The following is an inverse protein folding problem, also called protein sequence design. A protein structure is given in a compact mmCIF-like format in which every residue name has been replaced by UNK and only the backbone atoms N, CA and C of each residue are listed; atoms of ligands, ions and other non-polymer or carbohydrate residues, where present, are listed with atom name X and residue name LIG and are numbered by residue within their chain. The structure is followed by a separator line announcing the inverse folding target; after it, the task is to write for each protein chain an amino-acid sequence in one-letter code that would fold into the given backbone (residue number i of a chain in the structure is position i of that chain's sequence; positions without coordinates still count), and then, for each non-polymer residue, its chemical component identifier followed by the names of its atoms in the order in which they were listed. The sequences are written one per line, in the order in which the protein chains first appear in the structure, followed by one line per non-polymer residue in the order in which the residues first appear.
data_IF_224626859323
#
_entry.id   IF_224626859323
#
_cell.length_a   1.000
_cell.length_b   1.000
_cell.length_c   1.000
_cell.angle_alpha   90.00
_cell.angle_beta   90.00
_cell.angle_gamma   90.00
#
_symmetry.space_group_name_H-M   'P 1'
#
loop_
_entity.id
_entity.type
_entity.pdbx_description
1 polymer ?
#
# COMPACT_ATOMS: atom_id res chain seq x y z
N UNK A 1 43.94 21.42 4.23
CA UNK A 1 45.17 21.07 3.51
C UNK A 1 45.02 20.31 2.40
N UNK A 2 44.56 20.63 1.14
CA UNK A 2 44.10 20.00 0.16
C UNK A 2 45.65 19.61 -0.57
N UNK A 3 45.76 18.17 -1.17
CA UNK A 3 46.91 17.88 -2.01
C UNK A 3 46.70 18.15 -3.85
N UNK A 4 47.83 18.65 -4.52
CA UNK A 4 48.06 19.32 -5.47
C UNK A 4 47.43 18.15 -6.39
N UNK A 5 47.03 17.40 -6.03
CA UNK A 5 46.94 15.96 -7.43
C UNK A 5 45.64 16.05 -7.57
N UNK A 6 44.33 16.68 -7.19
CA UNK A 6 43.20 16.16 -7.58
C UNK A 6 42.55 17.39 -8.58
N UNK A 7 43.32 17.98 -8.83
CA UNK A 7 42.71 19.38 -9.63
C UNK A 7 42.94 19.05 -10.93
N UNK A 8 43.85 18.29 -10.93
CA UNK A 8 44.33 18.22 -12.95
C UNK A 8 43.09 17.26 -13.20
N UNK A 9 42.99 16.28 -12.92
CA UNK A 9 41.69 15.26 -13.34
C UNK A 9 40.24 16.15 -13.78
N UNK A 10 39.76 16.63 -12.74
CA UNK A 10 38.61 17.39 -12.67
C UNK A 10 38.65 18.42 -14.06
N UNK A 11 40.55 19.20 -14.13
CA UNK A 11 40.00 20.13 -15.25
C UNK A 11 40.44 19.20 -16.67
N UNK A 12 40.93 17.80 -16.66
CA UNK A 12 40.79 17.27 -18.02
C UNK A 12 39.74 16.26 -18.18
N UNK A 13 38.36 16.10 -17.52
CA UNK A 13 37.23 15.83 -17.36
C UNK A 13 36.65 16.82 -18.33
N UNK A 14 36.65 18.39 -17.29
CA UNK A 14 35.56 19.38 -18.07
C UNK A 14 36.15 20.11 -19.55
N UNK A 15 37.29 19.72 -19.42
CA UNK A 15 37.97 20.00 -21.41
C UNK A 15 37.68 18.65 -22.09
N UNK A 16 37.59 17.64 -21.33
CA UNK A 16 36.48 16.81 -22.42
C UNK A 16 35.05 17.03 -22.97
N UNK A 17 34.27 17.32 -21.43
CA UNK A 17 33.31 17.60 -21.67
C UNK A 17 32.37 19.09 -22.75
N UNK A 18 33.52 20.00 -22.78
CA UNK A 18 33.54 21.19 -23.31
C UNK A 18 33.61 21.14 -24.98
N UNK A 19 34.74 20.41 -25.09
CA UNK A 19 34.91 19.81 -26.53
C UNK A 19 34.00 18.53 -26.94
N UNK A 20 33.15 17.84 -26.18
CA UNK A 20 31.65 16.72 -26.63
C UNK A 20 30.98 18.02 -27.08
N UNK A 21 30.82 18.53 -26.34
CA UNK A 21 29.76 19.40 -26.18
C UNK A 21 29.94 21.07 -27.49
N UNK A 22 31.09 20.85 -28.06
CA UNK A 22 31.50 21.78 -29.68
C UNK A 22 31.12 20.73 -30.30
N UNK A 23 31.61 19.19 -30.89
CA UNK A 23 31.46 18.54 -31.55
C UNK A 23 29.86 17.86 -31.80
N UNK A 24 29.05 18.28 -31.05
CA UNK A 24 27.86 18.73 -31.15
C UNK A 24 26.84 19.57 -31.70
N UNK A 25 27.87 20.64 -31.35
CA UNK A 25 26.86 22.23 -32.11
C UNK A 25 27.83 22.62 -32.93
N UNK A 26 28.54 21.89 -33.64
CA UNK A 26 29.30 21.67 -35.07
C UNK A 26 28.50 20.45 -35.93
N UNK A 27 27.56 19.83 -35.50
CA UNK A 27 26.41 18.89 -36.19
C UNK A 27 25.00 19.37 -36.27
N UNK A 28 25.28 20.88 -35.62
CA UNK A 28 23.24 21.07 -36.27
C UNK A 28 23.12 22.15 -37.19
N UNK A 29 24.92 22.59 -37.97
CA UNK A 29 24.53 23.41 -38.61
C UNK A 29 25.31 23.66 -40.01
N UNK A 30 24.92 22.12 -40.38
CA UNK A 30 24.95 21.53 -41.84
C UNK A 30 23.75 21.03 -42.24
N UNK A 31 23.03 21.22 -43.73
CA UNK A 31 22.37 21.71 -44.32
C UNK A 31 22.02 19.85 -44.81
N UNK A 32 20.27 19.66 -44.23
CA UNK A 32 20.14 18.32 -44.95
C UNK A 32 19.70 17.89 -46.06
N UNK A 33 20.42 16.46 -46.62
CA UNK A 33 19.49 16.12 -48.22
C UNK A 33 18.16 15.46 -46.87
N UNK A 34 17.08 15.67 -48.02
CA UNK A 34 15.78 15.04 -47.60
C UNK A 34 15.67 13.42 -47.85
N UNK A 35 15.88 12.87 -46.90
CA UNK A 35 15.77 11.16 -46.15
C UNK A 35 14.44 10.87 -46.02
N UNK A 36 13.87 9.50 -46.91
CA UNK A 36 12.59 9.52 -46.89
C UNK A 36 12.16 8.69 -45.47
N UNK A 37 10.91 8.25 -45.22
CA UNK A 37 10.30 8.13 -43.95
C UNK A 37 10.88 6.43 -43.02
N UNK A 38 11.29 5.62 -44.25
CA UNK A 38 11.28 4.67 -44.27
C UNK A 38 12.94 4.09 -43.38
N UNK A 39 13.81 5.02 -44.47
CA UNK A 39 14.85 4.83 -44.03
C UNK A 39 15.28 5.37 -42.32
N UNK A 40 14.36 6.29 -41.26
CA UNK A 40 14.36 6.48 -40.16
C UNK A 40 14.28 5.88 -39.48
N UNK A 41 13.42 4.80 -39.56
CA UNK A 41 12.56 3.12 -38.84
C UNK A 41 13.77 2.82 -38.73
N UNK A 42 14.60 1.94 -39.90
CA UNK A 42 15.73 1.12 -39.63
C UNK A 42 17.16 1.80 -38.61
N UNK A 43 16.74 3.14 -38.84
CA UNK A 43 18.33 3.27 -38.27
C UNK A 43 17.97 3.51 -36.51
N UNK A 44 16.65 3.73 -36.51
CA UNK A 44 16.40 3.42 -34.72
C UNK A 44 16.75 2.10 -34.45
N UNK A 45 16.01 1.43 -35.23
CA UNK A 45 15.97 -0.62 -35.07
C UNK A 45 17.48 -0.83 -35.09
N UNK A 46 18.36 -0.91 -35.66
CA UNK A 46 19.48 -1.01 -35.83
C UNK A 46 20.58 -0.05 -34.28
N UNK A 47 19.90 1.11 -34.52
CA UNK A 47 20.72 1.97 -32.99
C UNK A 47 20.27 0.55 -31.34
N UNK A 48 19.02 0.22 -31.59
CA UNK A 48 18.50 0.16 -30.65
C UNK A 48 19.24 -1.95 -30.42
N UNK A 49 19.20 -2.66 -31.71
CA UNK A 49 19.56 -3.80 -31.71
C UNK A 49 21.32 -3.60 -31.19
N UNK A 50 21.97 -2.70 -31.47
CA UNK A 50 23.46 -2.55 -31.14
C UNK A 50 23.25 -2.18 -29.34
N UNK A 51 22.22 -1.57 -29.38
CA UNK A 51 22.22 -0.93 -27.26
C UNK A 51 22.21 -2.26 -26.93
N UNK A 52 21.29 -3.64 -27.29
CA UNK A 52 20.86 -4.22 -26.56
C UNK A 52 22.08 -5.51 -26.80
N UNK A 53 22.95 -5.72 -27.53
CA UNK A 53 23.88 -6.14 -27.88
C UNK A 53 25.03 -5.79 -26.77
N UNK A 54 25.28 -4.51 -26.80
CA UNK A 54 26.34 -3.92 -25.84
C UNK A 54 25.87 -4.44 -24.35
N UNK A 55 24.41 -4.63 -24.25
CA UNK A 55 23.93 -4.81 -22.57
C UNK A 55 24.22 -6.28 -22.63
N UNK A 56 23.56 -7.24 -23.52
CA UNK A 56 24.28 -8.93 -23.36
C UNK A 56 25.69 -9.04 -23.06
N UNK A 57 26.42 -8.73 -24.29
CA UNK A 57 28.00 -8.58 -23.61
C UNK A 57 28.89 -8.25 -22.48
N UNK A 58 28.32 -7.19 -22.03
CA UNK A 58 28.40 -6.95 -20.49
C UNK A 58 28.28 -7.48 -19.52
N UNK A 59 26.81 -8.31 -19.52
CA UNK A 59 26.27 -9.31 -18.67
C UNK A 59 27.20 -10.60 -19.05
N UNK A 60 27.76 -10.83 -20.34
CA UNK A 60 28.40 -12.41 -20.57
C UNK A 60 29.54 -11.96 -19.91
N UNK A 61 30.48 -11.04 -19.72
CA UNK A 61 32.03 -10.30 -19.27
C UNK A 61 31.93 -10.55 -17.77
N UNK A 62 30.53 -9.96 -16.79
CA UNK A 62 30.91 -10.58 -15.77
C UNK A 62 31.15 -12.04 -15.15
N UNK A 63 30.45 -12.74 -16.04
CA UNK A 63 30.76 -14.49 -15.64
C UNK A 63 31.85 -15.44 -16.12
N UNK A 64 33.17 -14.38 -16.53
CA UNK A 64 34.21 -15.69 -17.67
C UNK A 64 35.63 -15.16 -16.19
N UNK A 65 35.88 -14.20 -15.38
CA UNK A 65 36.80 -13.98 -14.54
C UNK A 65 37.31 -14.82 -13.47
N UNK A 66 37.58 -16.05 -13.75
CA UNK A 66 38.14 -16.63 -12.95
C UNK A 66 39.23 -16.59 -12.05
N UNK A 67 39.53 -15.82 -11.30
CA UNK A 67 41.21 -15.06 -10.69
C UNK A 67 41.05 -15.60 -9.11
N UNK A 68 41.99 -16.99 -8.98
CA UNK A 68 42.04 -17.98 -7.98
C UNK A 68 43.05 -16.54 -6.53
N UNK A 69 42.00 -16.04 -5.53
CA UNK A 69 42.54 -15.68 -4.59
C UNK A 69 42.58 -16.46 -3.41
N UNK A 70 44.10 -16.58 -2.73
CA UNK A 70 44.27 -17.31 -1.97
C UNK A 70 43.70 -17.41 -0.44
N UNK A 71 43.11 -18.25 0.31
CA UNK A 71 42.34 -18.45 1.58
C UNK A 71 43.05 -17.48 2.60
N UNK A 72 42.12 -16.48 3.14
CA UNK A 72 41.79 -16.14 4.17
C UNK A 72 41.47 -14.65 4.35
N UNK A 73 39.36 -15.61 4.15
CA UNK A 73 39.12 -14.79 4.36
C UNK A 73 37.89 -15.32 5.35
N UNK A 74 37.99 -14.77 6.92
CA UNK A 74 37.21 -15.65 7.38
C UNK A 74 35.49 -14.85 7.22
N UNK A 75 34.63 -16.36 6.53
CA UNK A 75 33.47 -15.48 6.24
C UNK A 75 32.92 -15.53 7.82
N UNK A 76 32.35 -14.48 7.95
CA UNK A 76 30.94 -14.42 8.46
C UNK A 76 29.91 -14.98 7.79
N UNK A 77 29.19 -16.31 8.60
CA UNK A 77 28.20 -17.17 8.09
C UNK A 77 26.96 -15.57 8.45
N UNK A 78 26.48 -15.18 7.28
CA UNK A 78 25.43 -15.10 6.59
C UNK A 78 24.30 -15.64 6.77
N UNK A 79 23.67 -16.00 8.22
CA UNK A 79 22.63 -16.58 8.42
C UNK A 79 21.72 -17.46 7.87
N UNK A 80 22.59 -18.72 6.90
CA UNK A 80 21.99 -19.34 6.21
C UNK A 80 20.89 -20.30 6.82
N UNK A 81 20.30 -20.10 8.28
CA UNK A 81 19.56 -20.75 9.37
C UNK A 81 18.52 -20.25 8.83
N UNK A 82 18.08 -19.90 8.17
CA UNK A 82 15.90 -19.93 8.03
C UNK A 82 15.21 -20.78 6.81
N UNK A 83 15.94 -21.68 6.46
CA UNK A 83 14.76 -22.32 5.19
C UNK A 83 14.83 -23.70 5.54
N UNK A 84 15.36 -24.23 6.35
CA UNK A 84 14.87 -25.88 7.26
C UNK A 84 13.34 -25.87 7.67
N UNK A 85 12.37 -25.12 8.06
CA UNK A 85 11.41 -25.35 8.15
C UNK A 85 10.48 -24.85 7.85
N UNK A 86 10.35 -24.25 6.49
CA UNK A 86 9.19 -23.32 6.03
C UNK A 86 8.51 -24.31 4.85
N UNK A 87 7.32 -24.68 4.98
CA UNK A 87 6.00 -25.44 4.39
C UNK A 87 5.92 -24.79 3.07
N UNK A 88 6.77 -25.51 1.74
CA UNK A 88 6.88 -24.99 0.52
C UNK A 88 5.42 -24.88 0.05
N UNK A 89 5.06 -23.96 -1.09
CA UNK A 89 4.14 -23.30 -1.41
C UNK A 89 3.60 -24.99 -2.97
N UNK A 90 3.27 -25.16 -2.54
CA UNK A 90 2.71 -26.52 -3.79
C UNK A 90 0.86 -26.47 -4.25
N UNK A 91 1.13 -26.82 -5.56
CA UNK A 91 -0.82 -26.88 -5.59
C UNK A 91 -0.81 -25.41 -6.70
N UNK A 92 -2.31 -25.10 -6.76
CA UNK A 92 -2.25 -24.02 -7.60
C UNK A 92 -2.30 -23.88 -9.48
N UNK A 93 -3.17 -23.27 -9.71
CA UNK A 93 -2.94 -23.00 -11.45
C UNK A 93 -2.06 -22.08 -12.02
N UNK A 94 -0.95 -22.76 -12.65
CA UNK A 94 0.09 -21.34 -12.80
C UNK A 94 -0.31 -20.51 -13.74
N UNK A 95 0.31 -19.03 -13.41
CA UNK A 95 -0.23 -18.12 -13.74
C UNK A 95 0.35 -17.48 -15.59
N UNK A 96 -0.62 -17.59 -16.07
CA UNK A 96 -0.59 -17.25 -17.95
C UNK A 96 0.34 -15.72 -18.08
N UNK A 97 0.82 -15.45 -19.15
CA UNK A 97 1.38 -14.16 -19.44
C UNK A 97 0.09 -13.04 -19.69
N UNK A 98 -1.28 -13.60 -20.08
CA UNK A 98 -2.34 -12.24 -19.78
C UNK A 98 -2.69 -12.41 -18.66
N UNK A 99 -2.94 -12.92 -17.46
CA UNK A 99 -3.23 -12.66 -16.46
C UNK A 99 -1.68 -11.71 -15.60
N UNK A 100 -0.86 -12.65 -15.92
CA UNK A 100 0.19 -11.59 -15.23
C UNK A 100 0.16 -10.14 -16.11
N UNK A 101 0.52 -9.86 -17.09
CA UNK A 101 -0.13 -8.08 -17.70
C UNK A 101 -1.12 -7.61 -17.47
N UNK A 102 -1.99 -8.60 -17.14
CA UNK A 102 -3.69 -7.87 -16.47
C UNK A 102 -3.54 -7.37 -15.00
N UNK A 103 -2.56 -7.99 -14.50
CA UNK A 103 -2.41 -8.01 -13.02
C UNK A 103 -0.99 -6.82 -12.93
N UNK A 104 -0.71 -6.73 -13.38
CA UNK A 104 0.62 -6.01 -13.64
C UNK A 104 -0.10 -4.48 -14.24
N UNK A 105 -0.87 -4.49 -15.14
CA UNK A 105 -1.53 -3.57 -15.98
C UNK A 105 -2.47 -2.70 -14.96
N UNK A 106 -3.37 -3.49 -14.08
CA UNK A 106 -4.22 -2.97 -13.20
C UNK A 106 -3.64 -2.30 -11.95
N UNK A 107 -2.52 -3.12 -11.25
CA UNK A 107 -1.50 -2.61 -9.84
C UNK A 107 -0.94 -1.72 -10.31
N UNK A 108 -0.29 -1.43 -11.38
CA UNK A 108 0.78 -0.57 -11.18
C UNK A 108 1.30 0.36 -12.93
N UNK A 109 -0.34 0.11 -13.26
CA UNK A 109 -0.34 0.48 -14.81
C UNK A 109 0.34 0.24 -15.79
N UNK A 110 1.20 -0.45 -15.65
CA UNK A 110 2.20 -1.27 -16.78
C UNK A 110 2.75 -2.67 -16.58
N UNK A 111 3.22 -3.35 -17.50
CA UNK A 111 3.56 -4.81 -17.35
C UNK A 111 5.09 -4.88 -17.51
N UNK A 112 5.31 -3.48 -18.35
CA UNK A 112 6.54 -3.28 -19.08
C UNK A 112 7.41 -2.49 -18.37
N UNK A 113 7.65 -2.10 -17.05
CA UNK A 113 8.51 -1.72 -15.92
C UNK A 113 8.07 -2.15 -14.43
N UNK A 114 9.38 -2.31 -13.94
CA UNK A 114 9.90 -3.34 -12.66
C UNK A 114 8.26 -2.12 -11.95
N UNK A 115 8.04 -2.89 -10.91
CA UNK A 115 7.33 -2.54 -9.42
C UNK A 115 7.90 -1.89 -9.30
N UNK A 116 7.22 -0.61 -8.15
CA UNK A 116 7.97 0.16 -7.20
C UNK A 116 8.25 -0.92 -6.05
N UNK A 117 9.47 -0.81 -6.15
CA UNK A 117 10.49 -1.72 -5.27
C UNK A 117 9.86 -1.82 -3.98
N UNK A 118 9.07 -0.48 -2.92
CA UNK A 118 8.54 -0.56 -1.57
C UNK A 118 7.85 -1.61 -1.38
N UNK A 119 6.95 -2.14 -2.72
CA UNK A 119 5.86 -2.92 -2.69
C UNK A 119 6.16 -4.92 -2.55
N UNK A 120 7.63 -4.81 -3.20
CA UNK A 120 8.28 -6.13 -3.24
C UNK A 120 8.89 -6.62 -2.05
N UNK A 121 9.18 -5.38 -1.30
CA UNK A 121 10.05 -5.53 0.27
C UNK A 121 9.18 -5.40 1.12
N UNK A 122 7.97 -5.34 1.30
CA UNK A 122 7.34 -5.07 2.02
C UNK A 122 6.55 -5.88 2.97
N UNK A 123 6.62 -6.64 4.31
CA UNK A 123 5.67 -7.87 4.66
C UNK A 123 4.63 -7.07 5.37
N UNK A 124 3.98 -8.24 6.07
CA UNK A 124 3.34 -7.45 7.22
C UNK A 124 3.42 -7.88 8.40
N UNK A 125 4.24 -7.27 9.10
CA UNK A 125 4.57 -7.12 10.09
C UNK A 125 4.01 -6.48 10.97
N UNK A 126 4.14 -7.66 12.23
CA UNK A 126 3.47 -6.77 13.57
C UNK A 126 5.26 -6.05 14.58
N UNK A 127 4.39 -5.43 15.66
CA UNK A 127 5.07 -5.01 16.41
C UNK A 127 5.22 -5.97 17.75
N UNK A 128 6.10 -5.50 18.20
CA UNK A 128 6.66 -6.96 19.28
C UNK A 128 5.50 -7.19 20.26
N UNK A 129 5.00 -8.39 20.35
CA UNK A 129 4.33 -9.16 21.17
C UNK A 129 4.44 -8.88 22.21
N UNK A 130 3.38 -8.67 23.19
CA UNK A 130 2.96 -9.08 24.66
C UNK A 130 3.51 -7.26 24.98
N UNK A 131 3.91 -6.35 24.22
CA UNK A 131 3.98 -4.97 24.27
C UNK A 131 2.99 -4.17 23.99
N UNK A 132 3.19 -2.58 24.70
CA UNK A 132 2.26 -2.11 24.29
C UNK A 132 2.56 -1.58 22.46
N UNK A 133 1.15 -1.67 22.24
CA UNK A 133 0.95 -1.22 20.29
C UNK A 133 1.23 -2.58 19.70
N UNK A 134 1.29 -3.77 20.67
CA UNK A 134 1.13 -5.30 19.81
C UNK A 134 0.06 -5.62 19.01
N UNK A 135 -0.73 -5.00 19.23
CA UNK A 135 -1.97 -5.03 18.07
C UNK A 135 -1.28 -4.28 16.78
N UNK A 136 -0.82 -3.48 16.43
CA UNK A 136 -0.79 -2.21 15.64
C UNK A 136 0.83 -3.62 14.55
N UNK A 137 0.53 -3.01 12.91
CA UNK A 137 1.31 -3.80 11.82
C UNK A 137 2.86 -2.25 11.76
N UNK A 138 3.49 -2.77 11.42
CA UNK A 138 4.85 -1.70 11.25
C UNK A 138 4.83 -1.17 9.54
N UNK A 139 5.13 -0.42 8.88
CA UNK A 139 5.20 -0.16 7.97
C UNK A 139 6.14 0.84 7.48
N UNK A 140 7.45 0.23 7.39
CA UNK A 140 8.56 1.12 7.51
C UNK A 140 8.88 2.42 5.81
N UNK A 141 7.45 1.71 4.76
CA UNK A 141 7.70 2.30 3.57
C UNK A 141 6.42 2.75 3.53
N UNK A 142 6.47 4.16 2.79
CA UNK A 142 4.95 4.87 2.88
C UNK A 142 3.70 4.49 1.89
N UNK A 143 4.42 3.71 0.53
CA UNK A 143 3.66 3.53 -0.04
C UNK A 143 2.52 2.40 -0.19
N UNK A 144 2.57 1.43 1.10
CA UNK A 144 1.98 -0.12 1.41
C UNK A 144 0.62 0.95 2.40
N UNK A 145 0.76 1.73 3.31
CA UNK A 145 0.36 2.20 4.22
C UNK A 145 -0.97 2.31 4.36
N UNK A 146 -2.04 2.93 3.11
CA UNK A 146 -3.50 2.28 3.23
C UNK A 146 -3.63 1.22 3.09
N UNK A 147 -3.24 0.77 2.03
CA UNK A 147 -3.23 -1.12 2.58
C UNK A 147 -3.02 -1.58 3.70
N UNK A 148 -2.27 -1.54 4.39
CA UNK A 148 -1.77 -1.49 6.10
C UNK A 148 -2.84 -1.01 6.94
N UNK A 149 -3.52 0.05 7.05
CA UNK A 149 -4.27 0.48 7.53
C UNK A 149 -5.68 -0.36 7.80
N UNK A 150 -5.97 -0.24 6.37
CA UNK A 150 -6.94 -1.04 5.98
C UNK A 150 -7.62 -2.40 6.80
N UNK A 151 -5.82 -3.55 6.98
CA UNK A 151 -5.77 -4.55 7.23
C UNK A 151 -5.94 -4.38 8.72
N UNK A 152 -4.68 -3.31 9.22
CA UNK A 152 -5.42 -2.84 10.60
C UNK A 152 -6.06 -2.38 11.69
N UNK A 153 -7.13 -1.80 11.03
CA UNK A 153 -8.65 -1.98 11.37
C UNK A 153 -9.28 -2.98 11.57
N UNK A 154 -9.19 -3.93 10.23
CA UNK A 154 -9.93 -5.62 10.41
C UNK A 154 -8.95 -6.41 11.44
N UNK A 155 -7.93 -6.21 11.90
CA UNK A 155 -6.94 -6.33 13.01
C UNK A 155 -7.86 -5.99 14.19
N UNK A 156 -7.94 -4.81 14.19
CA UNK A 156 -8.10 -4.18 15.89
C UNK A 156 -9.86 -4.76 15.46
N UNK A 157 -10.96 -4.79 14.87
CA UNK A 157 -12.24 -5.03 14.72
C UNK A 157 -12.35 -6.42 15.66
N UNK A 158 -11.34 -7.45 14.71
CA UNK A 158 -11.37 -9.21 15.95
C UNK A 158 -10.64 -8.61 17.00
N UNK A 159 -9.88 -8.16 17.33
CA UNK A 159 -9.33 -8.15 18.67
C UNK A 159 -10.57 -7.35 20.02
N UNK A 160 -11.43 -6.40 19.11
CA UNK A 160 -12.27 -5.85 19.99
C UNK A 160 -13.48 -6.62 20.45
N UNK A 161 -14.07 -6.84 19.29
CA UNK A 161 -14.92 -7.24 18.90
C UNK A 161 -15.79 -8.67 18.30
N UNK A 162 -15.06 -9.50 18.11
CA UNK A 162 -14.97 -10.79 17.35
C UNK A 162 -15.82 -12.36 18.09
N UNK A 163 -15.28 -11.75 19.56
CA UNK A 163 -15.66 -13.12 20.73
C UNK A 163 -15.36 -12.31 22.08
N UNK A 164 -16.13 -11.96 22.75
CA UNK A 164 -15.38 -11.30 24.11
C UNK A 164 -15.49 -12.95 24.79
N UNK A 165 -14.42 -13.72 25.35
CA UNK A 165 -14.18 -13.96 26.46
C UNK A 165 -15.41 -13.58 27.69
N UNK A 166 -16.04 -14.01 28.41
CA UNK A 166 -16.92 -13.17 29.46
C UNK A 166 -16.08 -12.84 30.64
N UNK A 167 -14.54 -13.27 30.76
CA UNK A 167 -13.05 -13.16 31.56
C UNK A 167 -12.49 -12.42 31.59
N UNK A 168 -12.46 -11.27 30.58
CA UNK A 168 -11.75 -10.31 30.08
C UNK A 168 -11.24 -9.31 31.08
N UNK A 169 -10.96 -8.96 32.07
CA UNK A 169 -10.88 -8.07 33.56
C UNK A 169 -10.26 -6.65 33.07
N UNK A 170 -9.55 -6.61 31.96
CA UNK A 170 -9.67 -4.88 30.98
C UNK A 170 -9.71 -5.15 29.78
N UNK A 171 -10.68 -4.22 28.61
CA UNK A 171 -10.58 -4.03 27.88
C UNK A 171 -8.90 -3.92 26.64
N UNK A 172 -8.08 -3.42 27.39
CA UNK A 172 -6.75 -2.78 27.42
C UNK A 172 -5.87 -3.84 26.88
N UNK A 173 -6.35 -5.21 27.70
CA UNK A 173 -5.64 -6.50 26.98
C UNK A 173 -5.82 -6.95 25.96
N UNK A 174 -7.08 -6.64 25.10
CA UNK A 174 -7.29 -7.06 23.86
C UNK A 174 -5.91 -5.85 23.07
N UNK A 175 -5.61 -4.88 22.96
CA UNK A 175 -4.42 -4.55 22.75
C UNK A 175 -3.28 -5.08 23.02
N UNK A 176 -3.21 -5.70 23.54
CA UNK A 176 -1.42 -6.82 23.92
C UNK A 176 -1.61 -8.04 23.79
N UNK A 177 -1.59 -8.34 22.35
CA UNK A 177 -2.12 -9.69 22.01
C UNK A 177 -0.68 -10.51 21.99
N UNK A 178 0.08 -11.66 22.53
CA UNK A 178 0.72 -12.49 22.38
C UNK A 178 0.82 -12.27 20.75
N UNK A 179 2.21 -13.30 20.60
CA UNK A 179 2.30 -13.43 19.23
C UNK A 179 1.36 -14.49 18.72
N UNK A 180 0.84 -15.79 19.32
CA UNK A 180 0.07 -16.82 18.80
C UNK A 180 -1.07 -16.02 18.19
N UNK A 181 -1.73 -14.81 18.98
CA UNK A 181 -3.49 -13.78 18.83
C UNK A 181 -2.76 -13.17 17.68
N UNK A 182 -1.23 -12.66 17.56
CA UNK A 182 -1.24 -11.81 16.24
C UNK A 182 -1.24 -12.43 15.12
N UNK A 183 -1.29 -14.09 15.05
CA UNK A 183 -0.92 -14.76 13.93
C UNK A 183 -2.38 -15.04 13.61
N UNK A 184 -3.20 -15.67 14.90
CA UNK A 184 -4.84 -15.73 14.52
C UNK A 184 -5.78 -15.02 13.91
N UNK A 185 -5.24 -13.42 14.57
CA UNK A 185 -6.03 -12.45 13.93
C UNK A 185 -5.54 -11.94 12.31
N UNK A 186 -4.32 -11.81 12.22
CA UNK A 186 -3.96 -11.94 10.96
C UNK A 186 -4.24 -12.87 10.19
N UNK A 187 -4.41 -13.71 10.45
CA UNK A 187 -5.42 -15.00 9.37
C UNK A 187 -6.50 -15.01 9.12
N UNK A 188 -7.01 -13.94 10.27
CA UNK A 188 -8.62 -14.02 10.48
C UNK A 188 -9.15 -12.77 9.59
N UNK A 189 -8.10 -11.49 9.67
CA UNK A 189 -8.46 -10.30 8.85
C UNK A 189 -8.12 -10.08 7.32
N UNK A 190 -6.65 -11.29 7.06
CA UNK A 190 -7.05 -11.40 5.36
C UNK A 190 -7.87 -12.32 5.23
N UNK A 191 -8.38 -12.90 5.60
CA UNK A 191 -9.20 -14.21 5.52
C UNK A 191 -11.20 -13.23 4.86
N UNK A 192 -11.57 -12.20 5.86
CA UNK A 192 -12.48 -11.72 5.84
C UNK A 192 -12.53 -10.51 5.22
N UNK A 193 -11.33 -9.96 4.82
CA UNK A 193 -11.33 -9.03 3.44
C UNK A 193 -11.21 -9.88 2.09
N UNK A 194 -10.77 -10.49 2.09
CA UNK A 194 -10.81 -11.45 0.70
C UNK A 194 -11.48 -12.22 0.38
N UNK A 195 -12.39 -12.16 1.36
CA UNK A 195 -13.87 -12.96 1.41
C UNK A 195 -15.19 -11.89 1.06
N UNK A 196 -14.32 -10.72 1.50
CA UNK A 196 -15.60 -9.82 1.36
C UNK A 196 -15.44 -9.32 -0.11
N UNK A 197 -14.31 -9.25 -0.78
CA UNK A 197 -13.65 -8.81 -2.07
C UNK A 197 -14.17 -10.01 -3.16
N UNK A 198 -14.40 -11.42 -2.62
CA UNK A 198 -15.11 -12.41 -3.18
C UNK A 198 -16.58 -12.32 -3.05
N UNK A 199 -17.12 -11.49 -2.61
CA UNK A 199 -18.87 -11.18 -2.63
C UNK A 199 -19.11 -12.79 -1.54
N UNK A 200 -18.71 -13.32 -1.07
CA UNK A 200 -18.47 -13.69 -0.16
C UNK A 200 -19.30 -15.90 -0.45
N UNK A 201 -18.40 -15.64 -1.92
CA UNK A 201 -18.46 -16.92 -2.86
C UNK A 201 -17.05 -17.26 -3.02
N UNK A 202 -15.81 -16.53 -3.55
CA UNK A 202 -14.74 -16.91 -4.40
C UNK A 202 -13.78 -16.45 -3.84
N UNK A 203 -12.87 -16.80 -3.46
CA UNK A 203 -11.39 -16.05 -3.33
C UNK A 203 -10.16 -16.57 -3.86
N UNK A 204 -9.26 -15.50 -4.65
CA UNK A 204 -8.54 -16.40 -5.69
C UNK A 204 -7.07 -15.87 -4.94
N UNK A 205 -6.52 -16.59 -4.27
CA UNK A 205 -4.95 -16.14 -3.28
C UNK A 205 -3.60 -16.49 -4.66
N UNK A 206 -3.12 -15.69 -5.01
CA UNK A 206 -1.88 -15.12 -5.13
C UNK A 206 -0.37 -15.63 -4.44
N UNK A 207 0.10 -16.95 -4.81
CA UNK A 207 1.27 -17.01 -4.20
C UNK A 207 2.41 -17.66 -4.86
N UNK A 208 3.91 -17.21 -4.75
CA UNK A 208 5.10 -17.42 -5.70
C UNK A 208 5.08 -18.98 -5.28
N UNK A 209 6.04 -19.73 -6.12
CA UNK A 209 7.08 -21.26 -6.36
C UNK A 209 7.97 -20.38 -6.90
N UNK A 210 9.06 -21.48 -6.93
CA UNK A 210 10.44 -21.38 -7.59
C UNK A 210 10.06 -21.28 -9.15
N UNK A 211 9.66 -21.86 -9.83
CA UNK A 211 9.76 -21.52 -11.19
C UNK A 211 8.95 -20.67 -11.94
N UNK A 212 9.79 -20.09 -12.97
CA UNK A 212 9.69 -19.10 -13.79
C UNK A 212 8.57 -19.44 -14.29
N UNK A 213 7.43 -19.78 -14.51
CA UNK A 213 6.38 -19.14 -15.60
C UNK A 213 5.74 -18.62 -16.61
N UNK A 214 6.18 -16.98 -16.49
CA UNK A 214 6.15 -16.41 -17.69
C UNK A 214 7.91 -15.85 -17.91
N UNK A 215 8.32 -16.12 -19.41
CA UNK A 215 9.38 -15.57 -19.45
C UNK A 215 9.16 -13.88 -19.89
N UNK A 216 10.27 -13.29 -20.02
CA UNK A 216 10.37 -11.82 -19.94
C UNK A 216 10.29 -11.44 -21.65
N UNK A 217 9.50 -11.10 -22.03
CA UNK A 217 8.87 -10.18 -22.77
C UNK A 217 9.09 -8.55 -23.44
N UNK A 218 8.80 -8.66 -24.79
CA UNK A 218 8.68 -6.86 -24.88
C UNK A 218 7.16 -6.66 -23.62
N UNK A 219 6.44 -7.16 -23.72
CA UNK A 219 4.75 -7.23 -22.91
C UNK A 219 5.01 -7.20 -21.42
N UNK A 220 5.73 -8.44 -20.86
CA UNK A 220 6.17 -8.22 -19.63
C UNK A 220 7.44 -8.72 -19.35
N UNK A 221 7.85 -7.70 -18.61
CA UNK A 221 8.96 -7.31 -17.73
C UNK A 221 9.27 -8.08 -16.30
N UNK A 222 9.85 -9.13 -15.94
CA UNK A 222 9.76 -9.89 -14.85
C UNK A 222 10.29 -9.14 -13.35
N UNK A 223 9.43 -9.52 -12.61
CA UNK A 223 9.82 -8.79 -10.93
C UNK A 223 10.52 -9.71 -10.09
N UNK A 224 10.76 -11.08 -10.57
CA UNK A 224 11.20 -11.74 -9.72
C UNK A 224 9.96 -12.20 -8.79
N UNK A 225 8.83 -11.89 -9.25
CA UNK A 225 7.54 -12.29 -8.08
C UNK A 225 6.35 -12.84 -8.38
N UNK A 226 5.79 -11.94 -10.10
CA UNK A 226 4.95 -11.86 -10.81
C UNK A 226 4.95 -13.48 -11.71
N UNK A 227 5.85 -13.55 -12.10
CA UNK A 227 6.02 -14.37 -13.17
C UNK A 227 6.34 -15.95 -12.73
N UNK A 228 6.09 -16.17 -10.85
CA UNK A 228 6.20 -17.41 -10.51
C UNK A 228 5.09 -17.36 -9.97
N UNK A 229 3.80 -16.55 -9.92
CA UNK A 229 2.72 -16.57 -9.26
C UNK A 229 1.89 -18.13 -9.49
N UNK A 230 1.88 -18.88 -8.25
CA UNK A 230 0.15 -19.72 -8.45
C UNK A 230 -0.68 -19.25 -7.89
N UNK A 231 -1.85 -19.48 -8.84
CA UNK A 231 -3.56 -19.09 -8.20
C UNK A 231 -4.16 -20.29 -7.69
N UNK A 232 -4.64 -20.05 -6.23
CA UNK A 232 -5.44 -20.82 -5.86
C UNK A 232 -6.91 -20.67 -5.25
N UNK A 233 -7.25 -20.93 -5.88
CA UNK A 233 -9.23 -20.52 -5.68
C UNK A 233 -9.65 -21.65 -4.52
N UNK A 234 -10.57 -20.74 -4.11
CA UNK A 234 -10.96 -21.45 -2.61
C UNK A 234 -12.84 -20.73 -2.33
N UNK A 235 -13.40 -21.69 -1.73
CA UNK A 235 -15.01 -21.65 -2.00
C UNK A 235 -15.51 -21.23 -0.77
N UNK A 236 -14.44 -21.35 0.40
CA UNK A 236 -15.18 -21.80 2.10
C UNK A 236 -14.00 -20.26 2.61
N UNK A 237 -14.78 -19.72 3.58
CA UNK A 237 -13.90 -19.06 4.40
C UNK A 237 -13.14 -19.79 5.96
N UNK A 238 -13.76 -20.66 5.79
CA UNK A 238 -12.75 -21.78 6.63
C UNK A 238 -11.48 -22.15 6.01
N UNK A 239 -11.55 -23.10 4.78
CA UNK A 239 -10.44 -22.98 4.11
C UNK A 239 -9.39 -22.52 3.45
N UNK A 240 -10.09 -21.02 3.41
CA UNK A 240 -9.31 -19.55 2.87
C UNK A 240 -8.63 -19.42 4.35
N UNK A 241 -9.02 -19.49 5.69
CA UNK A 241 -8.08 -18.88 7.23
C UNK A 241 -7.33 -20.31 7.42
N UNK A 242 -7.60 -21.48 6.82
CA UNK A 242 -7.13 -22.80 7.07
C UNK A 242 -5.63 -22.52 6.11
N UNK A 243 -6.05 -22.18 4.76
CA UNK A 243 -4.80 -21.98 3.96
C UNK A 243 -3.76 -20.76 4.14
N UNK A 244 -4.48 -19.57 4.50
CA UNK A 244 -3.52 -18.57 4.83
C UNK A 244 -2.86 -18.55 5.90
N UNK A 245 -3.24 -19.19 7.23
CA UNK A 245 -2.64 -19.71 7.79
C UNK A 245 -1.22 -20.73 7.89
N UNK A 246 -1.62 -21.47 6.51
CA UNK A 246 -0.44 -22.52 6.00
C UNK A 246 0.99 -21.82 5.41
N UNK A 247 0.47 -21.04 5.12
CA UNK A 247 1.27 -20.17 4.36
C UNK A 247 1.67 -18.75 4.73
N UNK A 248 1.19 -18.62 5.83
CA UNK A 248 1.25 -17.09 6.51
C UNK A 248 2.94 -16.87 6.51
N UNK A 249 3.66 -17.55 6.97
CA UNK A 249 5.53 -17.09 6.70
C UNK A 249 5.75 -16.33 5.32
N UNK A 250 5.00 -16.28 4.23
CA UNK A 250 5.31 -15.87 3.08
C UNK A 250 4.72 -14.29 3.37
N UNK A 251 3.77 -13.96 3.62
CA UNK A 251 3.36 -12.44 4.37
C UNK A 251 4.31 -11.98 5.06
N UNK A 252 4.97 -12.61 6.20
CA UNK A 252 5.26 -12.02 7.79
C UNK A 252 6.48 -11.94 7.12
N UNK A 253 7.52 -12.20 5.62
CA UNK A 253 8.69 -11.77 5.89
C UNK A 253 9.01 -10.24 5.64
N UNK A 254 9.48 -9.61 6.36
CA UNK A 254 9.77 -8.09 6.79
C UNK A 254 10.70 -7.63 5.51
N UNK A 255 11.10 -8.34 4.57
CA UNK A 255 11.69 -7.41 3.41
C UNK A 255 11.42 -8.39 2.30
N UNK A 256 10.30 -9.17 2.47
CA UNK A 256 9.81 -9.83 1.45
C UNK A 256 8.19 -9.08 0.56
N UNK A 257 8.02 -9.63 -0.16
CA UNK A 257 6.70 -9.14 -1.42
C UNK A 257 4.96 -9.14 -0.45
N UNK A 258 5.14 -9.35 0.90
CA UNK A 258 4.16 -10.07 1.42
C UNK A 258 2.53 -9.12 1.31
N UNK A 259 2.82 -7.37 1.44
CA UNK A 259 1.85 -6.67 0.92
C UNK A 259 1.12 -6.74 -0.45
N UNK A 260 2.37 -7.07 -1.13
CA UNK A 260 2.41 -7.33 -2.70
C UNK A 260 1.26 -8.28 -3.08
N UNK A 261 1.53 -9.81 -2.51
CA UNK A 261 0.43 -10.80 -2.41
C UNK A 261 -0.50 -10.54 -1.91
N UNK A 262 -0.81 -9.89 -1.22
CA UNK A 262 -2.35 -9.77 -0.65
C UNK A 262 -3.08 -8.68 -1.36
N UNK A 263 -2.16 -7.68 -2.30
CA UNK A 263 -3.26 -6.78 -3.16
C UNK A 263 -3.51 -7.86 -4.19
N UNK A 264 -2.12 -8.56 -4.39
CA UNK A 264 -2.84 -9.76 -6.06
C UNK A 264 -4.14 -10.12 -5.95
N UNK A 265 -3.90 -11.29 -4.54
CA UNK A 265 -5.37 -11.88 -3.88
C UNK A 265 -6.18 -11.06 -4.00
N UNK A 266 -6.17 -9.84 -3.29
CA UNK A 266 -7.34 -9.18 -3.71
C UNK A 266 -8.04 -8.90 -4.85
N UNK A 267 -6.81 -7.95 -5.91
CA UNK A 267 -7.41 -7.84 -7.11
C UNK A 267 -8.01 -9.29 -7.93
N UNK A 268 -7.16 -10.37 -7.91
CA UNK A 268 -7.04 -11.70 -8.34
C UNK A 268 -9.09 -11.96 -7.94
N UNK A 269 -9.08 -11.86 -6.70
CA UNK A 269 -10.36 -12.00 -6.42
C UNK A 269 -11.50 -11.30 -6.71
N UNK A 270 -11.22 -10.31 -6.81
CA UNK A 270 -12.57 -8.68 -7.44
C UNK A 270 -12.05 -9.39 -9.37
N UNK A 271 -11.52 -9.84 -9.53
CA UNK A 271 -10.98 -10.20 -11.00
C UNK A 271 -10.56 -8.62 -11.42
N UNK A 272 -9.67 -8.72 -12.63
CA UNK A 272 -8.93 -7.49 -13.32
C UNK A 272 -9.74 -6.56 -13.75
N UNK A 273 -10.70 -7.28 -14.47
CA UNK A 273 -11.71 -6.31 -15.41
C UNK A 273 -12.80 -5.86 -14.54
N UNK A 274 -13.61 -6.34 -13.33
CA UNK A 274 -13.97 -5.99 -12.61
C UNK A 274 -13.44 -4.58 -11.98
N UNK A 275 -12.42 -5.13 -11.60
CA UNK A 275 -11.54 -4.24 -10.87
C UNK A 275 -11.22 -2.75 -11.52
N UNK A 276 -10.87 -2.69 -12.74
CA UNK A 276 -10.76 -1.60 -14.06
C UNK A 276 -12.20 -0.98 -14.02
N UNK A 277 -13.52 -1.87 -14.05
CA UNK A 277 -14.34 -0.54 -14.01
C UNK A 277 -14.78 -0.49 -12.44
N UNK A 278 -14.69 -1.40 -11.65
CA UNK A 278 -14.65 -0.21 -10.57
C UNK A 278 -13.94 1.10 -9.87
N UNK A 279 -12.97 1.08 -10.86
CA UNK A 279 -11.92 2.59 -11.17
C UNK A 279 -12.33 3.55 -11.80
N UNK A 280 -13.11 3.23 -12.69
CA UNK A 280 -14.45 4.18 -13.34
C UNK A 280 -13.11 5.39 -13.83
N UNK A 281 -12.26 5.07 -14.16
CA UNK A 281 -10.89 6.14 -15.17
C UNK A 281 -10.73 4.90 -15.82
N UNK A 282 -10.61 5.97 -17.48
CA UNK A 282 -9.46 5.45 -18.79
C UNK A 282 -8.35 5.34 -18.22
N UNK A 283 -7.99 3.65 -18.29
CA UNK A 283 -6.60 3.11 -17.73
C UNK A 283 -6.07 3.59 -16.57
N UNK A 284 -7.16 4.10 -15.22
CA UNK A 284 -7.00 3.91 -14.16
C UNK A 284 -6.27 2.59 -13.37
N UNK A 285 -4.58 2.96 -11.84
CA UNK A 285 -4.61 1.85 -11.76
C UNK A 285 -4.58 2.45 -10.21
N UNK A 286 -3.74 1.28 -9.38
CA UNK A 286 -4.12 0.96 -7.99
C UNK A 286 -3.06 1.68 -7.68
N UNK A 287 -1.90 1.60 -7.32
CA UNK A 287 -0.61 2.05 -7.55
C UNK A 287 -0.61 3.58 -7.78
N UNK A 288 -0.77 4.60 -7.69
CA UNK A 288 -1.01 5.81 -8.15
C UNK A 288 0.56 6.35 -7.42
N UNK A 289 0.52 8.07 -7.98
CA UNK A 289 1.59 8.95 -7.45
C UNK A 289 1.69 8.79 -5.97
N UNK A 290 0.61 8.80 -5.18
CA UNK A 290 0.21 9.14 -4.09
C UNK A 290 1.34 8.19 -3.18
N UNK A 291 1.21 9.40 -1.55
CA UNK A 291 2.51 8.90 -0.93
C UNK A 291 2.42 7.66 -0.13
N UNK A 292 1.20 7.57 0.37
CA UNK A 292 0.72 6.53 1.47
C UNK A 292 -0.06 5.27 0.68
N UNK A 293 -0.14 5.50 -0.51
CA UNK A 293 -1.21 4.88 -1.01
C UNK A 293 -2.34 5.46 -2.04
N UNK A 294 -3.56 4.49 -3.05
CA UNK A 294 -4.18 5.12 -3.34
C UNK A 294 -5.48 4.69 -2.40
N UNK A 295 -6.45 5.57 -2.66
CA UNK A 295 -7.74 5.60 -2.22
C UNK A 295 -8.88 4.41 -2.37
N UNK A 296 -8.78 3.55 -3.68
CA UNK A 296 -8.69 2.80 -4.29
C UNK A 296 -8.32 1.31 -4.07
N UNK A 297 -7.26 1.52 -3.42
CA UNK A 297 -7.06 0.02 -2.31
C UNK A 297 -7.99 0.09 -1.58
N UNK A 298 -7.46 1.58 -0.35
CA UNK A 298 -8.46 1.22 0.58
C UNK A 298 -10.11 0.84 0.64
N UNK A 299 -10.43 0.85 -0.20
CA UNK A 299 -12.01 1.16 -0.57
C UNK A 299 -12.44 -0.46 -1.08
N UNK A 300 -10.95 -0.72 -1.82
CA UNK A 300 -11.37 -2.53 -2.12
C UNK A 300 -11.26 -3.30 -1.16
N UNK A 301 -10.08 -2.48 0.13
CA UNK A 301 -9.71 -3.91 1.09
C UNK A 301 -11.22 -3.10 2.16
N UNK A 302 -12.03 -2.16 2.18
CA UNK A 302 -12.80 -1.84 3.04
C UNK A 302 -14.12 -2.45 2.70
N UNK A 303 -14.33 -2.54 1.38
CA UNK A 303 -15.94 -2.75 0.61
C UNK A 303 -16.07 -3.68 -0.60
N UNK A 304 -14.92 -4.16 -0.71
CA UNK A 304 -14.55 -5.30 -1.63
C UNK A 304 -14.74 -4.55 -3.62
N UNK A 305 -14.60 -3.37 -3.54
CA UNK A 305 -14.71 -2.37 -4.93
C UNK A 305 -13.76 -1.53 -5.08
N UNK A 306 -12.99 -1.24 -6.13
CA UNK A 306 -11.68 -0.20 -6.18
C UNK A 306 -12.58 1.34 -6.05
N UNK A 307 -13.60 1.69 -6.03
CA UNK A 307 -14.09 3.09 -5.93
C UNK A 307 -14.06 4.18 -5.91
N UNK A 308 -13.24 5.38 -6.28
CA UNK A 308 -12.48 6.32 -5.98
C UNK A 308 -13.82 7.46 -5.41
N UNK A 309 -15.36 6.87 -5.38
CA UNK A 309 -15.83 7.76 -4.87
C UNK A 309 -16.62 7.37 -3.20
N UNK A 310 -16.74 7.95 -2.41
CA UNK A 310 -16.93 7.98 -0.83
C UNK A 310 -18.33 8.51 -0.74
N UNK A 311 -18.95 8.97 -1.52
CA UNK A 311 -20.36 9.32 -1.79
C UNK A 311 -21.46 7.91 -1.31
N UNK A 312 -23.03 8.43 -1.08
CA UNK A 312 -23.85 7.09 -0.49
C UNK A 312 -24.30 6.68 -2.38
N UNK A 313 -23.92 5.51 -2.34
CA UNK A 313 -25.01 4.67 -3.33
C UNK A 313 -24.46 4.98 -4.58
N UNK A 314 -25.78 5.14 -5.29
CA UNK A 314 -25.20 5.94 -7.08
C UNK A 314 -25.58 7.02 -7.42
N UNK A 315 -24.42 7.73 -7.52
CA UNK A 315 -24.83 9.03 -8.06
C UNK A 315 -24.64 9.56 -9.99
N UNK A 316 -25.82 10.17 -10.55
CA UNK A 316 -25.78 10.23 -11.93
C UNK A 316 -25.18 11.30 -11.96
N UNK A 317 -24.08 11.99 -12.38
CA UNK A 317 -23.32 12.75 -13.19
C UNK A 317 -23.33 12.99 -14.24
N UNK A 318 -24.06 14.24 -14.71
CA UNK A 318 -24.34 15.03 -16.12
C UNK A 318 -24.83 16.13 -16.18
N UNK A 319 -24.35 17.09 -17.60
CA UNK A 319 -24.79 18.12 -17.45
C UNK A 319 -26.08 18.51 -18.65
N UNK A 320 -26.31 19.25 -19.29
CA UNK A 320 -27.25 19.32 -20.00
C UNK A 320 -27.09 19.18 -21.15
N UNK A 321 -25.76 19.04 -22.00
CA UNK A 321 -25.10 18.11 -22.96
C UNK A 321 -24.57 17.22 -22.96
N UNK A 322 -24.72 16.23 -21.94
CA UNK A 322 -24.10 15.03 -22.08
C UNK A 322 -25.22 14.19 -20.90
N UNK A 323 -25.24 13.21 -21.64
CA UNK A 323 -26.30 11.63 -20.64
C UNK A 323 -25.37 11.56 -19.18
N UNK A 324 -26.58 11.60 -18.30
CA UNK A 324 -25.97 11.29 -16.93
C UNK A 324 -25.47 10.27 -16.76
N UNK A 325 -24.30 10.08 -16.74
CA UNK A 325 -23.66 8.61 -16.14
C UNK A 325 -23.46 8.29 -14.85
N UNK A 326 -23.70 7.02 -14.60
CA UNK A 326 -23.86 6.66 -12.90
C UNK A 326 -22.59 6.36 -12.57
N UNK A 327 -22.11 7.03 -11.10
CA UNK A 327 -21.19 7.17 -10.57
C UNK A 327 -21.13 6.05 -9.23
N UNK A 328 -20.65 4.86 -9.06
CA UNK A 328 -20.75 4.07 -7.66
C UNK A 328 -19.97 4.50 -7.09
N UNK A 329 -20.75 5.06 -5.84
CA UNK A 329 -19.95 4.96 -4.48
C UNK A 329 -19.93 3.76 -3.54
N UNK A 330 -20.10 4.31 -2.41
CA UNK A 330 -20.65 2.77 -1.25
C UNK A 330 -22.07 2.64 -1.27
N UNK A 331 -22.22 1.38 -1.53
CA UNK A 331 -23.20 0.84 -2.07
C UNK A 331 -23.84 0.23 -0.64
N UNK A 332 -23.47 -0.14 0.96
CA UNK A 332 -23.71 -0.66 1.61
C UNK A 332 -22.78 -0.18 2.78
N UNK A 333 -23.71 -0.09 4.32
CA UNK A 333 -23.32 0.33 5.22
C UNK A 333 -21.98 -0.69 6.02
N UNK A 334 -20.78 -0.11 5.91
CA UNK A 334 -19.24 -0.62 6.46
C UNK A 334 -19.21 -1.00 7.45
N UNK A 335 -18.59 -2.15 8.16
CA UNK A 335 -18.13 -2.04 9.53
C UNK A 335 -17.03 -1.76 10.01
N UNK A 336 -16.13 -1.45 9.15
CA UNK A 336 -14.91 -0.37 9.33
C UNK A 336 -15.17 0.76 8.74
N UNK A 337 -15.41 2.06 8.91
CA UNK A 337 -15.40 3.15 8.79
C UNK A 337 -14.47 3.90 7.91
N UNK A 338 -14.95 5.50 7.48
CA UNK A 338 -13.62 5.70 6.73
C UNK A 338 -14.10 7.36 7.21
N UNK A 339 -12.41 8.02 7.49
CA UNK A 339 -12.75 9.61 7.73
C UNK A 339 -11.72 10.06 6.82
N UNK A 340 -11.81 11.07 6.41
CA UNK A 340 -11.08 12.37 5.20
C UNK A 340 -11.32 13.63 5.54
N UNK A 341 -9.89 13.71 5.46
CA UNK A 341 -9.66 15.26 5.81
C UNK A 341 -8.18 16.22 4.84
N UNK A 342 -8.72 16.82 3.94
CA UNK A 342 -7.96 17.11 2.93
C UNK A 342 -7.84 18.36 2.70
N UNK A 343 -6.73 19.41 2.65
CA UNK A 343 -7.31 20.67 2.44
C UNK A 343 -7.47 21.20 0.67
N UNK A 344 -9.07 21.71 0.57
CA UNK A 344 -9.52 22.12 -0.75
C UNK A 344 -9.97 21.47 -0.87
N UNK A 345 -10.27 20.01 -0.54
CA UNK A 345 -10.79 19.20 -1.06
C UNK A 345 -12.42 18.45 -0.44
N UNK A 346 -13.11 19.33 -0.61
CA UNK A 346 -14.61 18.98 0.35
C UNK A 346 -15.71 18.60 -0.52
N UNK A 347 -15.38 18.09 -1.96
CA UNK A 347 -16.18 17.49 -2.31
C UNK A 347 -16.25 15.92 -2.45
N UNK A 348 -15.28 15.95 -2.22
CA UNK A 348 -15.01 14.46 -1.64
C UNK A 348 -14.75 13.37 -0.37
N UNK A 349 -16.13 14.81 0.58
CA UNK A 349 -16.08 13.90 1.71
C UNK A 349 -16.82 12.70 1.69
N UNK A 350 -16.18 11.85 2.77
CA UNK A 350 -17.25 10.55 2.74
C UNK A 350 -18.77 11.00 3.18
N UNK A 351 -19.19 10.21 2.73
CA UNK A 351 -21.25 9.49 2.86
C UNK A 351 -21.40 8.93 4.29
N UNK A 352 -22.25 9.08 4.81
CA UNK A 352 -22.57 8.45 5.97
C UNK A 352 -22.52 6.73 6.11
N UNK A 353 -22.44 6.19 4.85
CA UNK A 353 -22.23 4.58 5.11
C UNK A 353 -20.47 4.67 5.62
N UNK A 354 -19.92 5.09 5.36
CA UNK A 354 -18.39 5.66 5.53
C UNK A 354 -18.26 6.11 7.14
N UNK A 355 -18.90 7.23 7.21
CA UNK A 355 -18.72 8.45 8.22
C UNK A 355 -19.22 7.72 9.80
N UNK A 356 -20.58 6.51 9.71
CA UNK A 356 -21.44 6.24 10.64
C UNK A 356 -21.36 4.32 10.26
N UNK A 357 -19.88 4.38 10.59
CA UNK A 357 -19.98 2.59 10.28
C UNK A 357 -20.40 1.89 11.67
N UNK A 358 -20.83 0.30 11.40
CA UNK A 358 -21.40 -0.47 12.40
C UNK A 358 -20.41 -0.41 13.74
N UNK A 359 -19.28 -0.55 13.47
CA UNK A 359 -18.47 -0.48 14.75
C UNK A 359 -17.90 0.55 14.69
N UNK A 360 -17.13 1.48 15.94
CA UNK A 360 -16.69 2.07 16.08
C UNK A 360 -14.62 2.52 15.73
N UNK A 361 -14.79 2.06 14.86
CA UNK A 361 -13.41 1.74 13.94
C UNK A 361 -13.55 2.48 12.57
N UNK A 362 -12.64 3.63 12.15
CA UNK A 362 -12.68 3.66 11.06
C UNK A 362 -10.72 4.43 9.96
N UNK A 363 -10.89 3.36 9.02
CA UNK A 363 -9.95 4.06 8.57
C UNK A 363 -9.79 5.47 8.13
N UNK A 364 -8.52 6.39 8.61
CA UNK A 364 -8.75 7.38 8.00
C UNK A 364 -7.79 8.11 7.14
N UNK A 365 -7.54 9.21 6.53
CA UNK A 365 -6.52 9.93 5.93
C UNK A 365 -6.70 11.25 6.41
N UNK A 366 -5.98 11.88 6.41
CA UNK A 366 -5.16 13.17 7.21
C UNK A 366 -4.44 13.50 6.08
N UNK A 367 -4.74 14.84 5.26
CA UNK A 367 -3.45 14.99 4.32
C UNK A 367 -2.97 13.82 3.48
N UNK A 368 -3.11 13.09 3.14
CA UNK A 368 -2.95 11.98 2.24
C UNK A 368 -1.77 11.18 2.96
N UNK A 369 -2.27 10.60 4.71
CA UNK A 369 -1.54 9.96 5.44
C UNK A 369 -2.60 8.73 6.12
N UNK A 370 -2.12 7.64 6.16
CA UNK A 370 -3.41 7.22 6.75
C UNK A 370 -3.10 6.29 7.49
N UNK A 371 -4.01 6.22 8.57
CA UNK A 371 -4.11 5.50 9.88
C UNK A 371 -5.68 5.12 10.58
N UNK A 372 -5.51 4.83 11.54
CA UNK A 372 -6.84 4.05 11.87
C UNK A 372 -6.87 4.75 13.06
N UNK A 373 -8.61 5.44 13.25
CA UNK A 373 -8.67 5.99 14.89
C UNK A 373 -9.77 4.98 14.91
N UNK A 374 -9.83 4.59 16.54
CA UNK A 374 -11.12 3.58 16.79
C UNK A 374 -11.55 4.14 18.47
N UNK A 375 -12.54 3.48 19.13
CA UNK A 375 -12.65 3.42 20.40
C UNK A 375 -12.97 2.25 21.06
N UNK A 376 -12.79 2.06 22.19
CA UNK A 376 -13.15 0.49 22.43
C UNK A 376 -14.82 0.17 22.54
N UNK A 377 -15.66 0.96 23.08
CA UNK A 377 -16.87 1.03 23.06
C UNK A 377 -17.55 0.61 21.87
N UNK A 378 -18.66 -0.17 21.73
CA UNK A 378 -19.09 -1.00 21.16
C UNK A 378 -20.56 0.31 20.54
N UNK A 379 -20.70 0.37 21.37
CA UNK A 379 -22.25 1.37 21.54
C UNK A 379 -21.71 2.94 21.08
N UNK A 380 -20.63 3.71 21.16
CA UNK A 380 -20.14 4.52 20.85
C UNK A 380 -21.31 5.32 19.78
N UNK A 381 -21.46 4.73 18.68
CA UNK A 381 -22.27 5.42 17.12
C UNK A 381 -23.85 4.40 17.73
N UNK A 382 -24.63 4.16 18.80
CA UNK A 382 -25.76 3.35 18.92
C UNK A 382 -25.99 4.27 20.25
N UNK A 383 -25.61 4.72 20.82
CA UNK A 383 -25.95 5.50 21.83
C UNK A 383 -25.52 6.53 22.02
N UNK A 384 -26.60 7.76 21.78
CA UNK A 384 -25.93 9.26 21.81
C UNK A 384 -25.68 9.46 23.28
N UNK A 385 -25.54 8.82 23.86
CA UNK A 385 -25.21 9.44 25.62
C UNK A 385 -23.62 9.10 25.49
N UNK A 386 -23.25 7.83 25.00
CA UNK A 386 -21.83 7.42 24.41
C UNK A 386 -21.11 8.31 23.61
N UNK A 387 -21.89 9.29 22.71
CA UNK A 387 -21.46 10.02 21.97
C UNK A 387 -21.36 11.31 22.44
N UNK A 388 -21.67 11.85 23.59
CA UNK A 388 -21.52 12.99 24.44
C UNK A 388 -20.19 13.13 24.92
N UNK A 389 -19.53 12.41 25.41
CA UNK A 389 -18.01 12.34 25.96
C UNK A 389 -17.43 10.89 25.60
N UNK A 390 -16.64 11.13 25.07
CA UNK A 390 -15.57 9.44 25.02
C UNK A 390 -14.27 9.69 24.33
N UNK A 391 -13.15 8.39 24.47
CA UNK A 391 -11.76 8.44 24.26
C UNK A 391 -11.98 7.96 22.24
N UNK A 392 -11.04 8.49 21.89
CA UNK A 392 -10.57 8.17 20.57
C UNK A 392 -8.67 7.55 20.57
N UNK A 393 -8.87 6.65 20.03
CA UNK A 393 -7.04 5.72 19.78
C UNK A 393 -6.82 6.21 18.10
N UNK A 394 -5.67 6.45 17.78
CA UNK A 394 -5.15 6.67 17.16
C UNK A 394 -3.78 6.37 16.72
N UNK A 395 -4.04 5.69 15.12
CA UNK A 395 -2.66 4.65 15.23
C UNK A 395 -2.45 4.90 13.55
N UNK A 396 -1.44 4.57 13.24
CA UNK A 396 -0.70 4.59 12.09
C UNK A 396 0.50 3.48 11.89
N UNK A 397 0.91 2.48 10.69
CA UNK A 397 1.55 1.84 10.41
C UNK A 397 2.77 2.58 10.22
N UNK A 398 2.93 3.80 10.40
CA UNK A 398 4.41 4.76 10.34
C UNK A 398 4.76 4.85 11.80
N UNK A 399 4.08 4.28 13.01
CA UNK A 399 4.37 3.92 14.21
C UNK A 399 3.75 5.44 15.11
N UNK A 400 2.97 6.47 14.27
CA UNK A 400 2.92 7.07 14.96
C UNK A 400 1.69 7.51 16.36
N UNK A 401 1.09 7.51 16.85
CA UNK A 401 -0.05 7.31 18.07
C UNK A 401 -0.35 8.48 18.74
N UNK A 402 -1.56 8.44 19.17
CA UNK A 402 -2.39 8.89 20.09
C UNK A 402 -3.50 9.26 20.78
N UNK A 403 -4.33 9.74 21.69
CA UNK A 403 -5.70 9.49 22.79
C UNK A 403 -5.43 10.84 22.70
N UNK A 404 -7.34 10.61 22.32
CA UNK A 404 -7.47 12.09 22.43
C UNK A 404 -9.16 11.81 22.79
N UNK A 405 -9.57 13.03 23.93
CA UNK A 405 -10.88 12.89 24.49
C UNK A 405 -11.92 13.66 23.18
N UNK A 406 -12.57 13.25 22.62
CA UNK A 406 -13.93 14.12 21.94
C UNK A 406 -14.76 14.24 23.03
N UNK A 407 -15.02 15.44 23.17
CA UNK A 407 -16.44 16.04 23.92
C UNK A 407 -17.38 17.15 22.77
N UNK A 408 -18.59 16.16 22.63
CA UNK A 408 -20.00 17.40 21.50
C UNK A 408 -20.64 17.58 22.15
N UNK A 409 -19.98 18.10 23.79
CA UNK A 409 -21.46 18.89 24.91
C UNK A 409 -20.87 20.23 24.40
N UNK A 410 -19.43 20.61 24.73
CA UNK A 410 -19.04 21.97 24.43
C UNK A 410 -18.62 22.82 22.81
N UNK A 411 -19.12 23.63 22.53
CA UNK A 411 -18.14 24.47 21.57
C UNK A 411 -17.28 24.74 21.60
N UNK A 412 -16.07 24.67 20.88
CA UNK A 412 -14.74 24.89 21.32
C UNK A 412 -14.84 26.99 21.20
N UNK A 413 -14.63 27.43 22.35
CA UNK A 413 -14.39 28.82 22.21
C UNK A 413 -13.33 28.86 21.20
N UNK A 414 -13.63 29.97 19.51
CA UNK A 414 -12.64 30.59 19.00
C UNK A 414 -11.59 31.53 19.47
N UNK A 415 -10.71 30.47 19.68
CA UNK A 415 -9.21 31.42 20.42
C UNK A 415 -8.36 31.27 19.13
N UNK A 416 -8.23 32.55 18.55
CA UNK A 416 -7.57 33.03 17.89
C UNK A 416 -6.34 33.19 18.56
N UNK A 417 -5.12 32.11 18.96
CA UNK A 417 -3.94 32.69 19.21
C UNK A 417 -3.24 31.74 19.90
N UNK A 418 -2.50 30.86 18.72
CA UNK A 418 -0.86 30.28 19.15
C UNK A 418 0.15 30.75 18.65
N UNK A 419 0.87 31.23 19.17
CA UNK A 419 2.47 31.69 18.99
C UNK A 419 3.13 30.64 18.33
N UNK A 420 3.83 31.32 17.54
CA UNK A 420 4.87 30.51 16.34
C UNK A 420 6.28 29.47 16.90
N UNK A 421 5.92 28.63 17.53
CA UNK A 421 6.59 27.90 17.95
C UNK A 421 6.48 26.45 18.09
N UNK A 422 7.09 25.81 17.24
CA UNK A 422 6.60 24.23 17.07
C UNK A 422 5.70 23.80 15.78
N UNK A 423 5.75 24.24 15.03
CA UNK A 423 5.20 24.63 13.57
C UNK A 423 4.92 22.88 13.08
N UNK A 424 5.33 22.21 13.39
CA UNK A 424 5.37 20.58 12.64
C UNK A 424 4.58 19.77 13.35
N UNK A 425 4.85 19.61 14.76
CA UNK A 425 3.86 19.04 15.44
C UNK A 425 2.69 19.62 15.63
N UNK A 426 2.17 21.06 15.80
CA UNK A 426 1.27 21.94 15.62
C UNK A 426 0.29 21.35 14.53
N UNK A 427 1.14 21.72 13.55
CA UNK A 427 0.30 21.35 12.18
C UNK A 427 -0.27 19.41 12.26
N UNK A 428 0.40 18.48 12.63
CA UNK A 428 -0.38 17.28 12.71
C UNK A 428 -1.57 17.08 13.72
N UNK A 429 -1.29 17.73 14.98
CA UNK A 429 -2.18 17.76 15.76
C UNK A 429 -3.21 18.38 15.26
N UNK A 430 -3.22 19.81 14.65
CA UNK A 430 -4.45 20.46 13.84
C UNK A 430 -4.95 19.62 13.04
N UNK A 431 -3.88 18.82 12.28
CA UNK A 431 -5.09 18.34 11.09
C UNK A 431 -5.84 17.40 11.36
N UNK A 432 -5.36 16.57 12.55
CA UNK A 432 -6.30 15.40 13.31
C UNK A 432 -7.53 16.16 14.23
N UNK A 433 -6.98 17.15 14.69
CA UNK A 433 -8.45 18.14 14.96
C UNK A 433 -9.60 18.31 13.91
N UNK A 434 -8.85 18.77 13.05
CA UNK A 434 -9.88 19.00 11.50
C UNK A 434 -10.49 17.23 11.53
N UNK A 435 -9.69 16.72 10.88
CA UNK A 435 -10.18 15.44 10.80
C UNK A 435 -11.68 14.65 11.72
N UNK A 436 -11.15 15.01 12.67
CA UNK A 436 -12.15 14.49 14.12
C UNK A 436 -13.30 15.44 13.73
N UNK A 437 -13.43 16.99 13.17
CA UNK A 437 -14.18 17.53 13.04
C UNK A 437 -14.94 17.37 12.18
N UNK A 438 -14.82 16.73 10.69
CA UNK A 438 -15.26 16.03 9.83
C UNK A 438 -16.51 15.47 9.61
N UNK A 439 -16.45 14.34 11.31
CA UNK A 439 -17.76 13.83 11.75
C UNK A 439 -18.37 14.42 13.13
N UNK A 440 -17.44 15.07 13.91
CA UNK A 440 -18.29 15.77 15.15
C UNK A 440 -17.92 17.23 15.41
N UNK A 441 -19.08 17.60 14.11
CA UNK A 441 -18.81 19.20 14.26
C UNK A 441 -18.30 19.79 15.54
N UNK A 442 -17.82 21.03 15.89
CA UNK A 442 -17.79 21.62 16.54
C UNK A 442 -16.87 21.24 18.49
N UNK A 443 -16.91 19.89 18.57
CA UNK A 443 -16.36 18.86 19.31
C UNK A 443 -15.33 19.71 19.94
N UNK A 444 -15.04 19.97 21.07
CA UNK A 444 -14.05 19.79 22.00
C UNK A 444 -12.84 18.70 21.93
N UNK A 445 -11.68 18.79 21.68
CA UNK A 445 -10.75 17.98 21.54
C UNK A 445 -9.66 18.07 22.80
N UNK A 446 -9.59 17.21 23.69
CA UNK A 446 -8.78 17.27 24.52
C UNK A 446 -7.48 15.53 24.70
N UNK A 447 -6.43 15.97 24.42
CA UNK A 447 -5.50 15.16 23.90
C UNK A 447 -4.61 14.61 25.57
N UNK A 448 -4.45 13.75 25.55
CA UNK A 448 -4.34 12.41 26.62
C UNK A 448 -3.09 11.44 26.23
N UNK A 449 -2.14 11.33 27.09
CA UNK A 449 -1.04 10.66 26.94
C UNK A 449 0.13 10.73 26.35
N UNK A 450 0.59 9.41 26.25
CA UNK A 450 2.29 10.07 25.26
C UNK A 450 1.66 10.22 24.07
N UNK A 451 1.82 11.14 23.54
CA UNK A 451 1.34 11.48 21.83
C UNK A 451 2.97 11.45 20.98
N UNK A 452 3.03 10.11 20.52
CA UNK A 452 3.99 10.02 19.48
C UNK A 452 4.30 10.12 18.08
N UNK A 453 4.95 10.92 17.11
CA UNK A 453 4.11 11.30 15.89
C UNK A 453 6.19 10.82 15.54
N UNK A 454 6.02 10.03 14.61
CA UNK A 454 7.48 9.79 13.61
C UNK A 454 7.38 10.29 12.44
#
# INVERSE_FOLDING_TARGET
QLTPGMTDLRAKALARLANATKKCKKMEEGSSPELSPDDVKDHHKQKFEILARALQVSVAKRSSDSRQVPNDRVMYARNQQRSAGRVPVVGGSPINEDMAVALRTIVFGTAVAPPRGEWLRTGIVFREPDKELAYGLKAPRNGTRGLLSALQAEIIKILLFEKRVENANSIELFLKPDGARQLEVLVKAMGEILWRIGEKSKVIMCLPQDLILVPHSVNFFQDSLTEKLHLFEITSLEDLQIFIKRYIHVFLEETGPGTLLLLYSAVATRGTENTQRDLEVEKGYLVTGAEEGSLCIVTLMLTGRATPYLHNGVVYVGDEEHYAVPQYGILARSEVGFLLYEEGVEERMPGSRLKTPSLPIWVVCSQGHFGVMFNTNRELLRNYHAERRFELHYYTCGGSQCQLIVDTRQEEPQSNNHSEQDQAAISAFSNIEKLVHTKWQDARIQWIGTTQFI
#
